data_IF_846858538046
#
_entry.id   IF_846858538046
#
_cell.length_a   1.000
_cell.length_b   1.000
_cell.length_c   1.000
_cell.angle_alpha   90.00
_cell.angle_beta   90.00
_cell.angle_gamma   90.00
#
_symmetry.space_group_name_H-M   'P 1'
#
loop_
_entity.id
_entity.type
_entity.pdbx_description
1 polymer ?
#
# COMPACT_ATOMS: atom_id res chain seq x y z
N UNK A 1 9.06 -43.16 49.41
CA UNK A 1 9.84 -41.66 48.90
C UNK A 1 10.80 -41.54 47.50
N UNK A 2 11.48 -42.94 47.12
CA UNK A 2 11.81 -42.68 45.88
C UNK A 2 11.55 -42.41 44.39
N UNK A 3 10.29 -43.41 44.58
CA UNK A 3 10.04 -43.32 43.41
C UNK A 3 8.66 -42.48 42.49
N UNK A 4 8.57 -41.51 43.80
CA UNK A 4 7.95 -40.39 43.30
C UNK A 4 8.48 -39.26 42.55
N UNK A 5 10.01 -38.78 42.59
CA UNK A 5 10.72 -38.26 42.15
C UNK A 5 11.27 -38.43 41.25
N UNK A 6 10.99 -39.83 40.62
CA UNK A 6 11.75 -40.42 39.57
C UNK A 6 10.50 -40.30 37.96
N UNK A 7 9.60 -40.30 38.81
CA UNK A 7 8.15 -40.42 37.77
C UNK A 7 7.68 -38.67 37.75
N UNK A 8 8.10 -37.95 38.28
CA UNK A 8 8.02 -36.06 38.04
C UNK A 8 8.69 -35.99 37.03
N UNK A 9 10.15 -36.37 37.06
CA UNK A 9 11.48 -36.10 36.48
C UNK A 9 11.39 -36.13 34.90
N UNK A 10 10.56 -38.00 34.92
CA UNK A 10 10.37 -38.50 33.49
C UNK A 10 8.91 -37.32 32.80
N UNK A 11 8.14 -37.10 33.48
CA UNK A 11 6.99 -36.36 33.21
C UNK A 11 7.32 -34.76 32.69
N UNK A 12 8.33 -34.05 33.39
CA UNK A 12 8.91 -32.88 33.35
C UNK A 12 9.90 -33.05 31.25
N UNK A 13 10.43 -34.01 31.71
CA UNK A 13 11.17 -34.29 30.47
C UNK A 13 10.60 -34.92 29.58
N UNK A 14 9.46 -35.53 29.46
CA UNK A 14 8.80 -35.51 27.78
C UNK A 14 7.86 -34.42 27.88
N UNK A 15 7.34 -33.85 28.75
CA UNK A 15 6.70 -32.29 28.44
C UNK A 15 7.70 -31.63 27.60
N UNK A 16 8.78 -30.99 28.32
CA UNK A 16 9.89 -30.29 27.84
C UNK A 16 10.20 -30.90 26.37
N UNK A 17 10.29 -32.01 25.74
CA UNK A 17 10.57 -32.51 24.88
C UNK A 17 9.25 -32.52 23.73
N UNK A 18 8.23 -32.72 24.02
CA UNK A 18 7.40 -32.69 22.95
C UNK A 18 6.99 -31.45 22.82
N UNK A 19 7.15 -30.18 23.78
CA UNK A 19 6.70 -29.01 23.30
C UNK A 19 7.89 -28.28 22.63
N UNK A 20 9.34 -29.06 22.53
CA UNK A 20 10.94 -28.60 22.29
C UNK A 20 9.96 -28.91 20.13
N UNK A 21 9.09 -30.20 20.00
CA UNK A 21 9.11 -30.81 18.79
C UNK A 21 7.96 -30.27 18.05
N UNK A 22 6.96 -29.62 19.39
CA UNK A 22 5.55 -29.00 19.06
C UNK A 22 6.14 -27.30 18.33
N UNK A 23 7.25 -26.60 18.50
CA UNK A 23 7.52 -25.91 18.70
C UNK A 23 8.43 -25.75 17.32
N UNK A 24 9.44 -26.30 17.17
CA UNK A 24 10.04 -26.91 16.17
C UNK A 24 9.10 -26.88 14.58
N UNK A 25 8.03 -27.79 14.63
CA UNK A 25 7.41 -27.85 13.59
C UNK A 25 6.33 -26.54 13.18
N UNK A 26 5.90 -25.48 14.53
CA UNK A 26 5.09 -24.42 14.47
C UNK A 26 6.11 -23.48 13.09
N UNK A 27 7.37 -23.37 14.10
CA UNK A 27 8.35 -22.67 13.77
C UNK A 27 8.48 -23.04 12.16
N UNK A 28 8.43 -24.24 11.72
CA UNK A 28 9.06 -24.48 9.98
C UNK A 28 8.05 -24.31 9.53
N UNK A 29 6.57 -24.71 9.98
CA UNK A 29 5.11 -24.19 8.89
C UNK A 29 4.94 -22.06 8.81
N UNK A 30 5.69 -21.52 10.19
CA UNK A 30 5.69 -20.32 9.64
C UNK A 30 6.71 -19.78 8.74
N UNK A 31 7.45 -20.47 8.73
CA UNK A 31 8.35 -20.01 7.76
C UNK A 31 8.14 -20.93 6.22
N UNK A 32 7.40 -21.48 5.82
CA UNK A 32 6.94 -22.20 5.15
C UNK A 32 5.84 -21.22 4.22
N UNK A 33 4.85 -21.04 5.07
CA UNK A 33 3.71 -19.64 4.80
C UNK A 33 4.38 -18.13 4.87
N UNK A 34 5.35 -18.09 4.97
CA UNK A 34 5.97 -16.89 4.79
C UNK A 34 6.96 -16.83 3.34
N UNK A 35 7.35 -17.74 3.06
CA UNK A 35 8.30 -17.74 1.84
C UNK A 35 6.80 -17.92 0.62
N UNK A 36 5.85 -18.77 0.75
CA UNK A 36 4.85 -18.95 0.09
C UNK A 36 4.50 -17.40 -0.13
N UNK A 37 3.96 -16.62 1.17
CA UNK A 37 3.51 -15.03 0.65
C UNK A 37 4.71 -14.17 0.22
N UNK A 38 5.46 -14.30 0.16
CA UNK A 38 6.87 -13.59 -0.49
C UNK A 38 6.69 -14.01 -1.85
N UNK A 39 6.77 -15.22 -2.18
CA UNK A 39 6.71 -15.68 -3.51
C UNK A 39 5.60 -14.99 -4.40
N UNK A 40 4.33 -15.50 -4.04
CA UNK A 40 2.98 -14.89 -4.20
C UNK A 40 3.10 -13.39 -4.79
N UNK A 41 4.10 -12.78 -3.55
CA UNK A 41 3.83 -11.28 -3.98
C UNK A 41 5.04 -10.46 -5.26
N UNK A 42 5.94 -11.65 -4.96
CA UNK A 42 7.09 -11.45 -6.22
C UNK A 42 6.20 -11.65 -7.49
N UNK A 43 5.37 -12.74 -7.63
CA UNK A 43 4.47 -13.73 -9.02
C UNK A 43 3.73 -12.20 -9.70
N UNK A 44 2.96 -11.93 -8.20
CA UNK A 44 1.96 -10.60 -8.43
C UNK A 44 2.35 -9.36 -9.08
N UNK A 45 3.61 -8.66 -8.63
CA UNK A 45 4.22 -7.57 -8.43
C UNK A 45 5.13 -7.81 -10.24
N UNK A 46 5.67 -8.56 -10.19
CA UNK A 46 6.06 -9.20 -12.15
C UNK A 46 5.05 -8.94 -12.91
N UNK A 47 4.28 -9.70 -12.66
CA UNK A 47 2.62 -9.57 -13.43
C UNK A 47 1.85 -8.66 -13.49
N UNK A 48 2.07 -7.30 -12.49
CA UNK A 48 1.96 -6.20 -12.67
C UNK A 48 2.41 -5.43 -13.58
N UNK A 49 4.09 -5.43 -13.48
CA UNK A 49 5.25 -4.75 -13.94
C UNK A 49 5.31 -4.94 -15.33
N UNK A 50 4.52 -6.08 -15.91
CA UNK A 50 4.32 -6.52 -17.16
C UNK A 50 3.14 -6.26 -17.89
N UNK A 51 2.55 -4.93 -17.44
CA UNK A 51 1.37 -5.37 -17.53
C UNK A 51 1.50 -3.69 -18.72
N UNK A 52 0.98 -4.14 -19.75
CA UNK A 52 0.65 -2.84 -21.23
C UNK A 52 0.23 -1.35 -20.44
N UNK A 53 0.22 -0.14 -21.60
CA UNK A 53 -0.64 0.91 -20.52
C UNK A 53 -1.84 0.38 -21.25
N UNK A 54 -2.71 0.99 -19.84
CA UNK A 54 -4.17 0.97 -19.52
C UNK A 54 -4.48 2.57 -19.29
N UNK A 55 -5.73 2.93 -20.27
CA UNK A 55 -5.91 5.16 -20.10
C UNK A 55 -6.72 4.29 -18.74
N UNK A 56 -6.83 5.69 -18.20
CA UNK A 56 -8.22 5.54 -17.45
C UNK A 56 -9.02 6.52 -18.26
N UNK A 57 -9.61 5.62 -18.37
CA UNK A 57 -10.93 5.87 -19.68
C UNK A 57 -12.08 5.26 -19.42
N UNK A 58 -13.06 5.75 -18.36
CA UNK A 58 -14.45 5.53 -18.24
C UNK A 58 -15.00 5.98 -20.23
N UNK A 59 -15.41 5.17 -20.83
CA UNK A 59 -15.60 5.57 -22.29
C UNK A 59 -14.89 5.80 -23.10
N UNK A 60 -15.29 5.23 -24.99
CA UNK A 60 -15.06 5.20 -25.76
C UNK A 60 -13.46 4.67 -26.19
N UNK A 61 -13.74 3.39 -26.53
CA UNK A 61 -13.39 2.81 -28.09
C UNK A 61 -13.77 1.72 -28.40
N UNK A 62 -14.55 0.82 -29.06
CA UNK A 62 -14.52 -0.28 -29.63
C UNK A 62 -13.29 -1.07 -29.65
N UNK A 63 -12.34 -1.46 -29.10
CA UNK A 63 -11.47 -2.38 -29.13
C UNK A 63 -11.58 -3.45 -28.22
N UNK A 64 -11.42 -4.70 -28.54
CA UNK A 64 -11.65 -6.15 -28.01
C UNK A 64 -10.16 -6.11 -26.45
N UNK A 65 -9.88 -5.32 -25.83
CA UNK A 65 -9.32 -5.62 -24.56
C UNK A 65 -10.07 -5.37 -23.29
N UNK A 66 -10.48 -6.67 -22.82
CA UNK A 66 -11.80 -6.12 -21.86
C UNK A 66 -11.42 -5.29 -20.39
N UNK A 67 -10.43 -4.37 -20.49
CA UNK A 67 -9.98 -3.49 -19.01
C UNK A 67 -10.34 -2.02 -19.75
N UNK A 68 -11.17 -1.28 -19.09
CA UNK A 68 -11.59 -0.02 -19.42
C UNK A 68 -10.86 0.72 -18.26
N UNK A 69 -9.66 0.64 -17.50
CA UNK A 69 -8.60 1.37 -16.28
C UNK A 69 -7.98 0.36 -16.03
N UNK A 70 -6.98 1.61 -15.70
CA UNK A 70 -5.48 0.78 -15.23
C UNK A 70 -5.67 0.40 -14.04
N UNK A 71 -6.30 0.69 -13.39
CA UNK A 71 -6.86 -0.11 -11.74
C UNK A 71 -7.99 -1.47 -12.49
N UNK A 72 -8.50 -1.46 -12.93
CA UNK A 72 -9.08 -2.79 -13.42
C UNK A 72 -7.86 -3.73 -13.96
N UNK A 73 -7.28 -3.34 -14.84
CA UNK A 73 -6.02 -4.21 -14.97
C UNK A 73 -5.18 -4.77 -13.47
N UNK A 74 -4.81 -4.62 -13.19
CA UNK A 74 -3.82 -4.41 -11.72
C UNK A 74 -4.99 -5.07 -10.50
N UNK A 75 -6.16 -4.90 -10.56
CA UNK A 75 -7.27 -5.74 -10.27
C UNK A 75 -7.59 -6.91 -10.32
N UNK A 76 -7.27 -6.99 -12.01
CA UNK A 76 -7.20 -8.64 -12.37
C UNK A 76 -6.22 -9.60 -11.86
N UNK A 77 -4.98 -8.72 -11.88
CA UNK A 77 -3.71 -9.84 -11.89
C UNK A 77 -4.16 -10.09 -10.35
N UNK A 78 -4.84 -9.20 -9.63
CA UNK A 78 -4.96 -9.82 -7.54
C UNK A 78 -5.86 -11.05 -7.98
N UNK A 79 -6.90 -10.73 -8.99
CA UNK A 79 -7.92 -11.71 -9.11
C UNK A 79 -7.60 -13.07 -9.38
N UNK A 80 -6.53 -13.05 -10.44
CA UNK A 80 -5.45 -14.14 -11.12
C UNK A 80 -4.52 -14.86 -10.34
N UNK A 81 -4.19 -13.95 -9.23
CA UNK A 81 -3.28 -15.02 -8.22
C UNK A 81 -3.83 -14.87 -7.04
N UNK A 82 -5.36 -14.92 -7.02
CA UNK A 82 -6.50 -15.61 -5.67
C UNK A 82 -6.73 -14.57 -4.78
N UNK A 83 -6.38 -13.86 -4.50
CA UNK A 83 -6.28 -12.52 -3.91
C UNK A 83 -8.21 -12.38 -3.98
N UNK A 84 -8.88 -12.43 -3.09
CA UNK A 84 -10.47 -11.96 -3.11
C UNK A 84 -10.77 -10.84 -3.03
N UNK A 85 -11.43 -10.44 -4.19
CA UNK A 85 -11.81 -8.77 -4.10
C UNK A 85 -13.41 -8.60 -2.68
N UNK A 86 -12.42 -7.77 -1.47
CA UNK A 86 -13.46 -7.73 0.05
C UNK A 86 -14.49 -6.62 -0.81
N UNK A 87 -15.54 -6.98 -0.88
CA UNK A 87 -16.82 -5.37 -1.02
C UNK A 87 -17.31 -5.45 0.95
N UNK A 88 -17.03 -4.72 1.16
CA UNK A 88 -17.35 -4.33 2.70
C UNK A 88 -18.57 -4.17 2.61
N UNK A 89 -19.63 -4.44 3.62
CA UNK A 89 -20.88 -3.59 4.31
C UNK A 89 -20.58 -2.60 4.68
N UNK A 90 -21.70 -1.77 4.22
CA UNK A 90 -21.88 -0.20 4.89
C UNK A 90 -21.05 0.30 6.47
N UNK A 91 -21.23 -0.82 7.22
CA UNK A 91 -20.92 -0.74 9.02
C UNK A 91 -19.40 -1.31 8.97
N UNK A 92 -18.90 -2.10 7.74
CA UNK A 92 -17.65 -2.74 7.66
C UNK A 92 -16.66 -2.13 6.74
N UNK A 93 -17.40 -1.00 6.00
CA UNK A 93 -16.47 0.32 5.50
C UNK A 93 -15.52 0.69 6.32
N UNK A 94 -13.67 0.73 6.21
CA UNK A 94 -13.05 1.34 7.01
C UNK A 94 -12.95 2.52 6.64
N UNK A 95 -13.11 3.75 7.57
CA UNK A 95 -12.41 4.52 7.28
C UNK A 95 -10.99 5.40 6.77
N UNK A 96 -10.62 6.44 6.04
CA UNK A 96 -9.56 6.39 5.79
C UNK A 96 -8.47 6.52 6.59
N UNK A 97 -8.37 6.75 7.64
CA UNK A 97 -7.85 7.00 8.98
C UNK A 97 -7.72 5.92 9.54
N UNK A 98 -8.52 4.45 9.59
CA UNK A 98 -8.31 3.10 9.81
C UNK A 98 -7.63 2.39 8.66
N UNK A 99 -7.69 2.96 7.24
CA UNK A 99 -7.12 2.24 6.03
C UNK A 99 -5.48 2.57 6.58
N UNK A 100 -5.05 3.85 6.78
CA UNK A 100 -3.59 4.33 7.09
C UNK A 100 -2.65 3.95 8.00
N UNK A 101 -3.83 3.63 9.15
CA UNK A 101 -3.54 3.07 10.40
C UNK A 101 -3.04 1.68 10.46
N UNK A 102 -3.90 0.61 9.42
CA UNK A 102 -3.47 -0.53 9.12
C UNK A 102 -2.52 -0.61 8.16
N UNK A 103 -2.12 0.29 7.21
CA UNK A 103 -0.80 -0.02 6.35
C UNK A 103 0.71 0.64 7.36
N UNK A 104 0.25 1.58 8.10
CA UNK A 104 1.27 2.12 9.57
C UNK A 104 1.68 0.66 9.93
N UNK A 105 0.44 0.16 10.68
CA UNK A 105 1.19 -0.82 11.21
C UNK A 105 1.94 -1.93 10.81
N UNK A 106 1.85 -2.09 9.59
CA UNK A 106 2.63 -3.40 9.01
C UNK A 106 4.04 -3.06 9.05
N UNK A 107 4.18 -1.62 8.59
CA UNK A 107 5.66 -0.76 8.06
C UNK A 107 6.20 -0.62 9.64
N UNK A 108 5.87 0.09 10.36
CA UNK A 108 6.47 0.67 11.67
C UNK A 108 6.91 -1.00 12.61
N UNK A 109 6.62 -1.90 12.60
CA UNK A 109 6.69 -2.77 13.06
C UNK A 109 6.70 -2.93 14.85
N UNK A 110 5.67 -1.90 15.55
CA UNK A 110 5.79 -1.74 16.51
C UNK A 110 4.63 -3.16 16.93
N UNK A 111 4.70 -3.67 17.87
CA UNK A 111 4.21 -4.38 18.96
C UNK A 111 2.27 -3.96 19.22
N UNK A 112 1.67 -4.71 18.77
CA UNK A 112 0.50 -4.76 18.94
C UNK A 112 0.48 -4.68 20.71
N UNK A 113 -0.62 -3.23 21.36
CA UNK A 113 -1.19 -3.51 22.32
C UNK A 113 -2.62 -4.50 22.36
N UNK A 114 -2.97 -4.59 21.34
CA UNK A 114 -4.21 -5.77 21.21
C UNK A 114 -4.00 -6.15 19.34
N UNK A 115 -4.45 -7.52 19.58
CA UNK A 115 -4.43 -7.75 17.75
C UNK A 115 -5.97 -7.10 16.97
N UNK A 116 -5.44 -6.93 15.82
CA UNK A 116 -5.54 -5.89 14.73
C UNK A 116 -7.19 -6.44 13.75
N UNK A 117 -8.31 -6.40 14.75
CA UNK A 117 -9.72 -7.07 14.63
C UNK A 117 -9.49 -6.25 13.39
N UNK A 118 -9.76 -6.87 11.69
CA UNK A 118 -10.40 -6.09 11.18
C UNK A 118 -11.50 -6.95 10.24
N UNK A 119 -12.48 -7.01 9.81
CA UNK A 119 -13.93 -7.77 8.65
C UNK A 119 -12.70 -8.40 7.64
N UNK A 120 -11.78 -7.61 7.28
CA UNK A 120 -11.56 -7.89 5.79
C UNK A 120 -10.63 -9.23 5.74
N UNK A 121 -11.32 -10.29 5.08
CA UNK A 121 -10.58 -11.26 5.21
C UNK A 121 -9.17 -11.04 4.65
N UNK A 122 -8.12 -12.60 5.24
CA UNK A 122 -6.93 -12.56 4.98
C UNK A 122 -7.01 -12.86 3.04
N UNK A 123 -5.60 -13.03 2.76
CA UNK A 123 -5.79 -12.64 1.17
C UNK A 123 -6.71 -12.28 0.29
N UNK A 124 -6.46 -10.99 0.60
CA UNK A 124 -8.09 -10.59 0.07
C UNK A 124 -7.27 -8.79 -0.31
N UNK A 125 -8.22 -7.93 -1.34
CA UNK A 125 -7.87 -6.62 -1.56
C UNK A 125 -9.51 -6.07 -1.19
N UNK A 126 -9.35 -4.53 -1.35
CA UNK A 126 -10.02 -3.81 -1.60
C UNK A 126 -9.78 -2.50 -2.43
N UNK A 127 -10.53 -1.99 -3.17
CA UNK A 127 -10.19 -0.94 -4.47
C UNK A 127 -11.16 0.68 -3.62
N UNK A 128 -10.20 1.41 -3.65
CA UNK A 128 -10.66 2.71 -3.41
C UNK A 128 -11.29 3.02 -2.08
N UNK A 129 -10.72 2.51 -1.13
CA UNK A 129 -10.53 2.09 0.00
C UNK A 129 -10.82 3.73 0.67
N UNK A 130 -10.40 4.51 0.13
CA UNK A 130 -10.95 5.95 0.47
C UNK A 130 -11.39 6.85 -0.07
N UNK A 131 -11.96 6.20 -0.72
CA UNK A 131 -13.22 7.14 -2.00
C UNK A 131 -12.33 7.17 -3.20
N UNK A 132 -12.68 7.46 -4.65
CA UNK A 132 -12.25 7.75 -5.69
C UNK A 132 -11.07 8.64 -5.59
N UNK A 133 -10.75 9.72 -5.12
CA UNK A 133 -10.40 10.79 -5.20
C UNK A 133 -8.94 10.95 -3.70
N UNK A 134 -8.78 9.68 -3.18
CA UNK A 134 -8.13 9.79 -2.00
C UNK A 134 -7.07 8.36 -2.13
N UNK A 135 -6.00 8.51 -1.83
CA UNK A 135 -5.14 6.81 -1.83
C UNK A 135 -5.30 6.56 -0.24
N UNK A 136 -4.79 5.01 -0.60
CA UNK A 136 -4.40 4.80 -2.17
C UNK A 136 -5.62 4.09 -2.62
N UNK A 137 -4.97 3.82 -4.01
CA UNK A 137 -6.18 2.53 -4.98
C UNK A 137 -6.63 1.85 -4.77
N UNK A 138 -5.64 0.57 -3.95
CA UNK A 138 -5.80 -0.51 -3.60
C UNK A 138 -5.49 -0.43 -1.95
N UNK A 139 -5.90 -1.47 -1.05
CA UNK A 139 -5.72 -1.49 0.19
C UNK A 139 -5.28 -3.35 -0.09
N UNK A 140 -3.84 -4.04 0.16
CA UNK A 140 -4.35 -5.47 0.19
C UNK A 140 -4.27 -6.07 1.77
N UNK A 141 -4.79 -7.08 1.70
CA UNK A 141 -4.39 -7.88 3.02
C UNK A 141 -4.05 -9.38 3.11
N UNK A 142 -2.75 -9.29 3.48
CA UNK A 142 -1.96 -10.59 3.20
C UNK A 142 -2.31 -11.61 3.87
N UNK A 143 -2.71 -11.65 5.34
CA UNK A 143 -2.31 -11.89 6.41
C UNK A 143 -3.23 -11.00 7.59
N UNK A 144 -3.51 -11.59 8.62
CA UNK A 144 -4.07 -10.91 10.17
C UNK A 144 -3.27 -9.56 10.17
N UNK A 145 -1.68 -9.56 10.50
CA UNK A 145 -1.32 -8.61 10.14
C UNK A 145 -0.41 -7.37 9.33
N UNK A 146 -1.09 -7.85 8.15
CA UNK A 146 0.00 -7.60 6.51
C UNK A 146 -0.91 -6.79 6.02
N UNK A 147 -0.97 -5.56 5.60
CA UNK A 147 -1.34 -4.54 4.51
C UNK A 147 -0.88 -3.79 3.91
N UNK A 148 -0.82 -3.93 2.48
CA UNK A 148 0.05 -3.05 1.60
C UNK A 148 -1.25 -2.42 1.02
N UNK A 149 -0.45 -1.00 0.77
CA UNK A 149 -1.28 0.09 -0.04
C UNK A 149 -0.62 0.27 -1.40
N UNK A 150 -1.65 0.20 -2.74
CA UNK A 150 -1.10 0.38 -3.62
C UNK A 150 -1.54 1.25 -4.64
N UNK A 151 -0.95 2.30 -5.15
CA UNK A 151 -1.11 3.49 -5.93
C UNK A 151 -1.07 3.36 -7.12
N UNK A 152 -2.14 3.35 -7.91
CA UNK A 152 -2.01 3.40 -9.54
C UNK A 152 -1.64 4.63 -10.15
N UNK A 153 -0.87 4.94 -11.15
CA UNK A 153 -0.88 6.45 -11.62
C UNK A 153 -0.65 5.91 -13.27
N UNK A 154 -1.24 6.44 -14.20
CA UNK A 154 -1.37 6.64 -15.38
C UNK A 154 -0.82 7.87 -16.47
N UNK A 155 0.08 7.89 -17.26
CA UNK A 155 0.17 9.28 -17.95
C UNK A 155 0.43 9.21 -19.75
N UNK A 156 -0.56 9.70 -20.21
CA UNK A 156 0.50 10.17 -21.98
C UNK A 156 2.04 10.31 -21.71
N UNK A 157 2.76 10.62 -20.58
CA UNK A 157 4.19 11.32 -20.81
C UNK A 157 4.62 9.76 -20.14
N UNK A 158 5.81 10.29 -19.69
CA UNK A 158 7.39 9.13 -19.03
C UNK A 158 7.08 9.82 -17.60
N UNK A 159 6.33 10.40 -16.77
CA UNK A 159 6.28 10.57 -15.17
C UNK A 159 4.82 10.44 -14.66
N UNK A 160 4.55 9.83 -13.53
CA UNK A 160 3.70 10.17 -13.20
C UNK A 160 2.86 12.05 -12.59
N UNK A 161 2.02 12.44 -12.45
CA UNK A 161 1.82 13.88 -11.22
C UNK A 161 0.99 13.48 -10.46
N UNK A 162 1.53 14.16 -9.03
CA UNK A 162 0.58 13.51 -7.83
C UNK A 162 -0.09 15.31 -7.37
N UNK A 163 -1.25 14.68 -7.19
CA UNK A 163 -2.10 15.71 -6.71
C UNK A 163 -2.17 15.70 -5.01
N UNK A 164 -3.20 16.58 -4.65
CA UNK A 164 -3.12 16.95 -2.72
C UNK A 164 -2.88 15.95 -1.85
N UNK A 165 -2.91 14.61 -2.21
CA UNK A 165 -1.77 13.76 -0.76
C UNK A 165 -0.64 13.72 -0.85
N UNK A 166 0.02 14.39 -2.31
CA UNK A 166 1.63 13.95 -2.40
C UNK A 166 1.93 12.73 -2.93
N UNK A 167 3.60 12.81 -2.51
CA UNK A 167 3.87 11.35 -2.93
C UNK A 167 4.31 10.37 -1.32
N UNK A 168 3.28 9.59 -0.96
CA UNK A 168 3.23 8.93 0.33
C UNK A 168 4.28 7.75 0.11
N UNK A 169 5.57 8.20 0.71
CA UNK A 169 6.21 7.60 1.25
C UNK A 169 6.52 6.29 1.49
N UNK A 170 5.19 5.32 1.95
CA UNK A 170 4.89 4.25 2.35
C UNK A 170 3.97 3.49 1.38
N UNK A 171 3.32 3.97 0.36
CA UNK A 171 2.86 3.46 -0.86
C UNK A 171 3.87 2.81 -1.82
N UNK A 172 3.70 1.44 -2.31
CA UNK A 172 3.74 1.15 -3.74
C UNK A 172 3.41 1.85 -4.82
N UNK A 173 3.72 2.51 -5.41
CA UNK A 173 3.41 3.11 -6.71
C UNK A 173 3.55 1.80 -7.79
N UNK A 174 2.33 1.94 -8.54
CA UNK A 174 2.24 1.49 -10.03
C UNK A 174 2.10 1.97 -11.12
N UNK A 175 2.69 2.62 -12.01
CA UNK A 175 2.77 3.49 -12.64
C UNK A 175 2.74 2.95 -14.66
N UNK A 176 2.12 3.30 -15.29
CA UNK A 176 2.05 3.04 -16.54
C UNK A 176 1.89 4.43 -17.33
N UNK A 177 2.57 4.16 -18.46
CA UNK A 177 2.85 5.19 -19.32
C UNK A 177 2.41 5.33 -20.93
N UNK A 178 1.17 5.66 -21.27
CA UNK A 178 1.05 5.37 -23.14
C UNK A 178 2.21 5.51 -23.98
N UNK A 179 3.24 6.53 -23.69
CA UNK A 179 4.00 6.65 -24.70
C UNK A 179 5.05 5.42 -25.52
N UNK A 180 5.41 4.74 -23.80
CA UNK A 180 6.41 3.24 -23.72
C UNK A 180 5.32 2.18 -23.95
N UNK A 181 4.07 2.83 -24.02
CA UNK A 181 3.18 0.80 -23.37
C UNK A 181 3.65 0.07 -22.19
N UNK A 182 3.99 0.80 -21.18
CA UNK A 182 4.89 -0.17 -20.14
C UNK A 182 4.46 0.13 -18.42
N UNK A 183 4.76 0.08 -17.84
CA UNK A 183 4.45 -0.21 -16.11
C UNK A 183 6.00 -0.49 -15.61
N UNK A 184 5.78 0.54 -14.51
CA UNK A 184 6.58 0.43 -13.95
C UNK A 184 6.72 0.81 -12.29
N UNK A 185 7.26 0.22 -11.43
CA UNK A 185 6.67 -0.03 -10.16
C UNK A 185 7.76 0.40 -9.15
N UNK A 186 7.47 1.71 -8.07
CA UNK A 186 8.40 1.94 -6.95
C UNK A 186 8.10 2.38 -5.73
N UNK A 187 8.31 2.45 -5.03
CA UNK A 187 8.06 2.82 -3.52
C UNK A 187 7.86 4.47 -3.60
N UNK A 188 7.35 5.21 -2.84
CA UNK A 188 7.33 6.27 -2.51
C UNK A 188 8.26 7.16 -1.87
N UNK A 189 9.00 6.55 -0.99
CA UNK A 189 10.35 6.82 -0.60
C UNK A 189 11.40 6.87 -1.28
N UNK A 190 11.52 6.25 -2.48
CA UNK A 190 12.35 6.35 -3.80
C UNK A 190 12.08 7.58 -4.82
N UNK A 191 10.92 8.03 -4.76
CA UNK A 191 11.00 9.41 -5.19
C UNK A 191 11.09 11.17 -4.70
N UNK A 192 10.73 10.85 -3.27
CA UNK A 192 10.81 12.30 -2.22
C UNK A 192 11.30 11.73 -0.82
N UNK A 193 12.30 12.62 -0.50
CA UNK A 193 12.76 12.11 0.65
C UNK A 193 11.51 12.80 1.47
N UNK A 194 12.11 12.09 3.06
CA UNK A 194 11.51 13.14 4.21
C UNK A 194 11.37 14.52 4.27
N UNK A 195 13.06 14.83 4.16
CA UNK A 195 12.41 16.56 4.37
C UNK A 195 11.77 17.02 2.88
N UNK A 196 12.14 16.76 1.56
CA UNK A 196 11.36 17.16 0.98
C UNK A 196 10.15 17.25 0.81
N UNK A 197 9.33 16.06 1.43
CA UNK A 197 7.95 16.17 2.14
C UNK A 197 7.59 17.09 3.14
N UNK A 198 8.74 17.50 4.10
CA UNK A 198 8.34 18.44 5.11
C UNK A 198 8.02 19.83 4.31
N UNK A 199 9.29 20.18 3.51
CA UNK A 199 9.21 21.66 3.01
C UNK A 199 7.77 21.65 2.51
N UNK A 200 7.44 20.57 1.26
CA UNK A 200 6.08 20.56 0.90
C UNK A 200 4.90 20.65 2.02
N UNK A 201 5.16 19.92 3.18
CA UNK A 201 3.67 20.07 3.99
C UNK A 201 3.97 21.30 4.76
N UNK A 202 5.02 22.03 5.13
CA UNK A 202 4.85 23.51 5.61
C UNK A 202 4.14 24.14 4.53
N UNK A 203 4.41 24.26 3.25
CA UNK A 203 3.90 25.33 2.32
C UNK A 203 2.17 25.17 1.96
N UNK A 204 2.05 24.01 1.76
CA UNK A 204 0.58 23.38 1.62
C UNK A 204 0.06 24.35 3.28
N UNK A 205 0.34 23.99 4.08
CA UNK A 205 0.18 24.78 5.47
C UNK A 205 -0.49 25.94 5.65
N UNK A 206 1.18 26.93 5.37
CA UNK A 206 0.91 27.74 4.94
C UNK A 206 -0.54 28.90 3.88
N UNK A 207 -0.43 27.89 2.59
CA UNK A 207 -1.68 28.17 2.26
C UNK A 207 -3.12 28.12 2.41
N UNK A 208 -3.06 26.88 3.24
CA UNK A 208 -4.57 26.50 4.13
C UNK A 208 -4.68 27.91 4.75
N UNK A 209 -3.79 28.40 5.72
CA UNK A 209 -3.82 29.19 6.39
C UNK A 209 -4.72 30.95 5.73
N UNK A 210 -3.93 30.88 4.57
CA UNK A 210 -4.00 32.17 3.77
C UNK A 210 -5.30 31.83 3.34
N UNK A 211 -5.57 30.80 2.65
CA UNK A 211 -6.93 30.58 1.97
C UNK A 211 -8.29 30.79 3.11
N UNK A 212 -7.76 29.94 4.27
CA UNK A 212 -8.93 30.70 5.22
C UNK A 212 -9.20 31.91 5.29
N UNK A 213 -7.75 32.80 5.76
CA UNK A 213 -7.98 33.92 5.97
C UNK A 213 -8.77 34.89 4.89
N UNK A 214 -8.55 34.71 3.58
CA UNK A 214 -9.16 35.70 2.28
C UNK A 214 -10.41 34.93 2.13
N UNK A 215 -10.75 33.74 2.26
CA UNK A 215 -12.22 33.27 2.20
C UNK A 215 -13.03 33.81 3.33
N UNK A 216 -13.06 33.63 4.48
CA UNK A 216 -13.34 34.54 5.61
C UNK A 216 -13.56 36.09 5.36
N UNK A 217 -12.38 36.58 4.37
CA UNK A 217 -12.82 38.36 3.96
C UNK A 217 -14.11 38.05 2.50
N UNK A 218 -14.01 37.19 2.44
CA UNK A 218 -14.85 36.91 0.72
C UNK A 218 -16.45 36.75 1.69
N UNK A 219 -16.40 35.84 2.29
CA UNK A 219 -18.05 35.38 3.15
C UNK A 219 -18.32 36.91 3.95
N UNK A 220 -17.37 37.84 4.01
CA UNK A 220 -18.00 39.38 5.04
C UNK A 220 -18.71 40.46 3.68
N UNK A 221 -18.61 39.87 3.20
CA UNK A 221 -18.92 40.76 1.98
C UNK A 221 -19.60 39.84 0.45
N UNK A 222 -20.11 38.65 1.10
CA UNK A 222 -20.98 38.18 0.38
C UNK A 222 -22.33 38.44 0.28
N UNK A 223 -22.46 39.71 -0.21
CA UNK A 223 -23.98 40.80 -0.59
C UNK A 223 -25.28 39.20 -1.75
N UNK A 224 -24.47 38.82 -2.45
CA UNK A 224 -25.37 37.54 -2.98
C UNK A 224 -25.83 35.98 -2.57
N UNK A 225 -24.78 36.06 -1.21
CA UNK A 225 -25.24 34.91 -0.41
C UNK A 225 -25.14 33.69 -1.33
N UNK A 226 -23.83 33.30 -2.33
CA UNK A 226 -23.98 32.52 -2.81
C UNK A 226 -22.65 31.11 -2.17
N UNK A 227 -21.98 32.07 -0.90
CA UNK A 227 -21.08 31.15 -0.63
C UNK A 227 -19.73 30.82 -1.51
N UNK A 228 -19.10 31.75 -2.50
CA UNK A 228 -18.37 32.07 -3.08
C UNK A 228 -16.91 32.08 -2.30
N UNK A 229 -16.29 30.67 -2.74
CA UNK A 229 -14.56 30.36 -1.69
C UNK A 229 -13.37 30.33 -2.88
N UNK A 230 -12.52 30.69 -2.56
CA UNK A 230 -11.34 30.29 -3.39
C UNK A 230 -10.52 28.93 -2.43
N UNK A 231 -10.22 28.20 -3.51
CA UNK A 231 -8.97 26.94 -2.70
C UNK A 231 -8.11 26.60 -3.75
N UNK A 232 -7.01 26.29 -3.43
CA UNK A 232 -5.91 25.61 -4.33
C UNK A 232 -5.87 24.21 -3.89
N UNK A 233 -5.77 24.13 -5.47
CA UNK A 233 -5.20 22.41 -5.11
C UNK A 233 -3.61 22.32 -5.06
N UNK A 234 -2.95 21.63 -4.43
CA UNK A 234 -1.38 20.87 -4.70
C UNK A 234 -1.24 20.23 -5.52
N UNK A 235 -0.31 20.67 -6.82
CA UNK A 235 0.16 19.86 -7.51
C UNK A 235 1.55 19.90 -7.66
N UNK A 236 1.72 18.49 -7.04
CA UNK A 236 3.14 18.91 -6.80
C UNK A 236 3.67 17.47 -8.54
N UNK A 237 4.50 18.60 -9.28
CA UNK A 237 5.60 18.43 -10.68
C UNK A 237 6.80 17.78 -10.20
N UNK A 238 7.29 17.06 -11.53
CA UNK A 238 8.32 16.98 -11.63
C UNK A 238 9.62 17.40 -12.79
N UNK A 239 10.72 17.91 -12.52
CA UNK A 239 10.99 18.83 -13.56
C UNK A 239 12.56 18.18 -13.43
N UNK A 240 13.40 19.16 -14.53
CA UNK A 240 14.85 18.58 -14.57
C UNK A 240 15.06 18.23 -15.75
N UNK A 241 14.74 17.81 -16.77
CA UNK A 241 14.82 17.26 -17.88
C UNK A 241 14.62 15.78 -18.05
N UNK A 242 14.90 14.91 -18.53
CA UNK A 242 15.04 13.25 -19.45
C UNK A 242 15.20 12.28 -18.02
N UNK A 243 16.43 12.99 -17.95
CA UNK A 243 17.51 12.07 -16.89
C UNK A 243 16.92 11.91 -15.55
N UNK A 244 15.86 13.27 -15.47
CA UNK A 244 15.74 13.64 -13.52
C UNK A 244 13.95 12.50 -13.69
N UNK A 245 13.09 12.95 -14.80
CA UNK A 245 11.84 12.77 -15.07
C UNK A 245 11.33 11.57 -15.43
N UNK A 246 11.81 11.01 -16.38
CA UNK A 246 11.71 9.39 -17.18
C UNK A 246 11.97 8.62 -16.76
N UNK A 247 10.51 7.91 -15.85
CA UNK A 247 10.72 6.91 -15.09
C UNK A 247 10.92 5.67 -15.65
N UNK A 248 11.37 5.90 -17.34
CA UNK A 248 11.41 4.33 -17.75
C UNK A 248 12.62 3.90 -18.16
N UNK A 249 13.35 5.10 -18.00
CA UNK A 249 14.59 5.41 -18.26
C UNK A 249 15.50 6.21 -17.36
N UNK A 250 15.24 6.32 -16.16
CA UNK A 250 15.79 7.10 -15.06
C UNK A 250 17.12 6.12 -14.86
N UNK A 251 18.48 6.52 -14.41
CA UNK A 251 19.79 5.34 -14.20
C UNK A 251 19.21 4.36 -12.91
N UNK A 252 18.53 4.89 -12.09
CA UNK A 252 18.03 4.20 -10.91
C UNK A 252 16.66 3.54 -10.86
N UNK A 253 15.74 3.48 -12.16
CA UNK A 253 14.42 3.04 -11.93
C UNK A 253 14.98 1.21 -11.75
N UNK A 254 15.75 0.31 -12.49
CA UNK A 254 15.76 -0.97 -12.02
C UNK A 254 16.41 -0.77 -10.30
N UNK A 255 16.73 -0.02 -9.73
CA UNK A 255 16.62 -0.47 -7.91
C UNK A 255 15.51 0.47 -7.54
N UNK A 256 15.03 0.79 -7.80
CA UNK A 256 13.50 1.46 -7.39
C UNK A 256 12.79 0.60 -7.58
N UNK A 257 12.86 -0.69 -9.08
CA UNK A 257 11.59 -1.47 -9.07
C UNK A 257 12.06 -2.77 -7.89
N UNK A 258 13.43 -2.99 -7.47
CA UNK A 258 14.09 -3.76 -6.63
C UNK A 258 13.72 -3.51 -5.46
N UNK A 259 13.70 -2.38 -4.48
CA UNK A 259 13.53 -1.52 -3.61
C UNK A 259 11.75 -2.41 -3.49
N UNK A 260 10.97 -2.09 -4.16
CA UNK A 260 9.77 -2.73 -3.65
C UNK A 260 9.40 -4.08 -3.70
N UNK A 261 10.02 -5.11 -4.04
CA UNK A 261 10.53 -5.99 -3.78
C UNK A 261 11.05 -6.52 -2.40
N UNK A 262 12.01 -5.38 -2.04
CA UNK A 262 12.90 -5.70 -0.84
C UNK A 262 11.66 -4.83 0.56
N UNK A 263 10.94 -4.14 -0.19
CA UNK A 263 10.56 -3.36 0.91
C UNK A 263 9.23 -4.18 1.22
N UNK A 264 8.25 -5.35 0.56
CA UNK A 264 7.35 -5.97 0.48
C UNK A 264 7.95 -7.43 1.42
N UNK A 265 9.03 -7.93 0.82
CA UNK A 265 9.75 -8.94 2.23
C UNK A 265 9.85 -8.25 3.11
N UNK A 266 10.14 -7.09 3.64
CA UNK A 266 10.90 -6.83 4.61
C UNK A 266 9.32 -6.45 5.84
N UNK A 267 8.30 -5.86 5.05
CA UNK A 267 7.59 -6.42 6.05
C UNK A 267 6.49 -7.36 6.17
N UNK A 268 6.53 -8.75 5.58
CA UNK A 268 6.56 -9.84 5.72
C UNK A 268 7.13 -10.49 6.73
N UNK A 269 8.90 -10.48 6.58
CA UNK A 269 9.34 -10.65 7.54
C UNK A 269 9.18 -10.53 9.44
N UNK A 270 8.73 -9.13 9.16
CA UNK A 270 8.75 -8.20 10.22
C UNK A 270 8.02 -8.76 10.98
N UNK A 271 6.66 -9.08 10.13
CA UNK A 271 4.82 -9.45 10.73
C UNK A 271 4.80 -10.99 10.80
N UNK A 272 5.09 -11.59 10.38
CA UNK A 272 5.34 -13.21 10.18
C UNK A 272 5.71 -13.83 12.06
N UNK A 273 6.68 -13.09 12.61
CA UNK A 273 7.69 -13.35 13.49
C UNK A 273 7.12 -13.28 14.87
N UNK A 274 5.92 -12.65 14.76
CA UNK A 274 5.16 -12.24 15.94
C UNK A 274 3.93 -13.23 16.20
N UNK A 275 3.69 -14.09 15.52
CA UNK A 275 1.88 -14.70 15.60
C UNK A 275 2.05 -15.54 16.70
N UNK A 276 3.06 -16.43 16.66
CA UNK A 276 3.20 -17.35 18.09
C UNK A 276 4.26 -17.85 19.28
N UNK A 277 4.72 -16.70 19.85
CA UNK A 277 5.81 -17.04 21.08
C UNK A 277 4.98 -17.00 22.39
N UNK A 278 3.22 -17.01 21.85
CA UNK A 278 2.69 -17.50 23.68
C UNK A 278 2.37 -18.51 23.32
#
# INVERSE_FOLDING_TARGET
MFFHKKLISMTIYMFVNINNRLLSTRIKHIFVRMEETKKSMTKIMKEIQNLPYYKNHAAASGAVHNFAQHEDAVAAVFDNNGLAHWVPKSNEKPSSEKVWSWIDYSIRNEKPQTELVTPMPDYSYISQPCGTHDSPDFLLKLNKNIFLGIECKSADGYFPMYNSGGIKQNLIYVFCSKKVNSTTVYVGKDVLSVEQQKIIDELISKQRLLEKEYNDKLKAIDVHHRGVSYYTRPMIQQSGGAEYTNYFTHAERGQCEANVYSFIDSIIENNYGKVEIE
#
